data_IF_217364015827
#
_entry.id   IF_217364015827
#
_cell.length_a   1.000
_cell.length_b   1.000
_cell.length_c   1.000
_cell.angle_alpha   90.00
_cell.angle_beta   90.00
_cell.angle_gamma   90.00
#
_symmetry.space_group_name_H-M   'P 1'
#
loop_
_entity.id
_entity.type
_entity.pdbx_description
1 polymer ?
#
# COMPACT_ATOMS: atom_id res chain seq x y z
N UNK A 1 -14.36 -7.61 -11.92
CA UNK A 1 -13.87 -6.97 -10.63
C UNK A 1 -12.62 -7.38 -9.94
N UNK A 2 -11.64 -6.47 -9.60
CA UNK A 2 -10.78 -7.24 -8.98
C UNK A 2 -10.57 -7.03 -8.02
N UNK A 3 -9.83 -8.09 -6.86
CA UNK A 3 -9.79 -8.15 -5.55
C UNK A 3 -9.49 -6.17 -4.86
N UNK A 4 -8.66 -6.00 -5.17
CA UNK A 4 -8.85 -4.32 -4.68
C UNK A 4 -9.98 -2.83 -4.78
N UNK A 5 -10.81 -3.23 -6.18
CA UNK A 5 -12.12 -2.51 -6.78
C UNK A 5 -13.03 -2.83 -5.49
N UNK A 6 -13.48 -4.07 -5.22
CA UNK A 6 -14.04 -4.98 -4.55
C UNK A 6 -14.16 -4.81 -2.96
N UNK A 7 -12.44 -4.52 -2.35
CA UNK A 7 -12.33 -3.64 -1.25
C UNK A 7 -12.80 -1.95 -1.37
N UNK A 8 -12.24 -1.33 -2.25
CA UNK A 8 -12.61 -0.14 -2.16
C UNK A 8 -14.30 0.27 -2.44
N UNK A 9 -15.05 -1.00 -3.09
CA UNK A 9 -16.35 -0.74 -3.13
C UNK A 9 -17.21 -0.47 -2.23
N UNK A 10 -16.81 -1.71 -1.21
CA UNK A 10 -17.12 -2.18 0.18
C UNK A 10 -16.66 -1.58 1.49
N UNK A 11 -16.44 -0.07 1.26
CA UNK A 11 -15.76 0.55 2.73
C UNK A 11 -16.76 0.38 3.57
N UNK A 12 -18.28 0.00 3.86
CA UNK A 12 -18.79 -0.29 4.98
C UNK A 12 -18.85 -1.21 5.23
N UNK A 13 -18.84 -2.39 4.81
CA UNK A 13 -18.58 -3.54 5.33
C UNK A 13 -17.34 -4.06 6.04
N UNK A 14 -16.20 -3.77 5.43
CA UNK A 14 -15.10 -2.97 6.28
C UNK A 14 -15.36 -3.51 7.87
N UNK A 15 -16.06 -2.66 8.40
CA UNK A 15 -16.72 -2.18 9.52
C UNK A 15 -17.42 -3.96 10.67
N UNK A 16 -18.02 -4.79 9.72
CA UNK A 16 -17.92 -5.86 10.39
C UNK A 16 -17.25 -6.65 10.74
N UNK A 17 -16.30 -6.58 9.38
CA UNK A 17 -15.24 -7.77 9.95
C UNK A 17 -14.06 -7.32 11.10
N UNK A 18 -13.99 -6.51 11.29
CA UNK A 18 -13.47 -6.23 12.99
C UNK A 18 -13.64 -7.30 13.98
N UNK A 19 -14.97 -7.86 14.03
CA UNK A 19 -15.53 -8.31 15.17
C UNK A 19 -14.54 -9.57 14.92
N UNK A 20 -13.85 -10.51 14.14
CA UNK A 20 -13.03 -11.37 14.26
C UNK A 20 -11.18 -11.17 13.93
N UNK A 21 -11.13 -9.90 14.04
CA UNK A 21 -9.65 -9.36 14.36
C UNK A 21 -8.93 -8.67 13.18
N UNK A 22 -8.63 -7.74 13.24
CA UNK A 22 -7.58 -7.41 12.29
C UNK A 22 -7.24 -7.26 10.59
N UNK A 23 -8.25 -6.46 10.55
CA UNK A 23 -7.14 -5.31 9.38
C UNK A 23 -6.31 -4.47 10.05
N UNK A 24 -5.28 -5.12 10.18
CA UNK A 24 -4.45 -3.85 10.81
C UNK A 24 -3.91 -2.61 10.49
N UNK A 25 -3.80 -1.67 10.98
CA UNK A 25 -2.79 -0.22 10.71
C UNK A 25 -2.15 -0.69 9.57
N UNK A 26 -1.20 -1.39 9.72
CA UNK A 26 0.29 -1.88 9.28
C UNK A 26 -0.40 -1.93 7.45
N UNK A 27 -1.46 -2.83 7.55
CA UNK A 27 -2.47 -3.50 6.25
C UNK A 27 -2.63 -2.08 5.55
N UNK A 28 -3.34 -0.95 6.48
CA UNK A 28 -3.81 0.34 5.53
C UNK A 28 -2.42 0.92 4.97
N UNK A 29 -1.91 1.08 6.03
CA UNK A 29 -0.41 1.58 5.35
C UNK A 29 0.52 1.52 4.55
N UNK A 30 0.12 0.25 4.10
CA UNK A 30 1.25 -0.80 3.14
C UNK A 30 0.26 -0.15 1.84
N UNK A 31 -0.81 -0.33 1.94
CA UNK A 31 -1.89 -0.52 0.83
C UNK A 31 -1.44 1.35 0.57
N UNK A 32 -1.46 2.42 1.41
CA UNK A 32 -1.06 3.80 1.25
C UNK A 32 -0.22 4.30 0.21
N UNK A 33 1.25 3.82 1.08
CA UNK A 33 2.08 3.56 0.79
C UNK A 33 2.53 3.46 -1.08
N UNK A 34 1.86 2.32 -1.62
CA UNK A 34 1.72 1.13 -2.42
C UNK A 34 0.91 2.25 -3.70
N UNK A 35 -0.40 3.34 -3.08
CA UNK A 35 -0.84 3.86 -4.11
C UNK A 35 -0.09 5.13 -4.10
N UNK A 36 0.50 5.70 -3.35
CA UNK A 36 1.39 6.43 -3.51
C UNK A 36 2.62 6.27 -4.04
N UNK A 37 3.36 5.60 -4.06
CA UNK A 37 4.15 4.91 -5.45
C UNK A 37 3.84 4.83 -6.53
N UNK A 38 2.92 4.48 -6.77
CA UNK A 38 2.40 4.80 -8.60
C UNK A 38 2.01 5.68 -8.94
N UNK A 39 1.40 6.77 -8.22
CA UNK A 39 1.10 8.35 -8.44
C UNK A 39 2.58 9.26 -8.39
N UNK A 40 3.59 8.63 -8.08
CA UNK A 40 4.32 9.30 -8.37
C UNK A 40 5.15 9.50 -9.84
N UNK A 41 5.29 10.72 -10.63
CA UNK A 41 5.31 11.42 -11.95
C UNK A 41 6.65 9.74 -12.35
N UNK A 42 6.75 9.40 -13.46
CA UNK A 42 7.23 7.96 -14.24
C UNK A 42 8.62 8.64 -14.58
N UNK A 43 8.47 9.92 -14.43
CA UNK A 43 9.85 10.26 -15.26
C UNK A 43 11.15 10.16 -14.11
N UNK A 44 10.63 10.25 -12.79
CA UNK A 44 11.27 9.50 -11.33
C UNK A 44 11.74 8.09 -11.48
N UNK A 45 13.23 7.87 -11.19
CA UNK A 45 13.87 6.65 -10.95
C UNK A 45 12.78 5.95 -9.35
N UNK A 46 13.08 4.26 -9.73
CA UNK A 46 12.35 3.47 -8.57
C UNK A 46 13.22 4.30 -7.01
N UNK A 47 14.49 3.74 -7.36
CA UNK A 47 15.40 4.23 -6.31
C UNK A 47 14.65 5.81 -5.44
N UNK A 48 14.65 6.65 -6.31
CA UNK A 48 13.93 8.12 -5.93
C UNK A 48 13.21 8.14 -5.46
N UNK A 49 12.15 7.31 -5.74
CA UNK A 49 10.46 6.88 -5.82
C UNK A 49 10.77 6.29 -4.21
N UNK A 50 11.52 5.24 -3.47
CA UNK A 50 11.67 4.36 -2.83
C UNK A 50 12.16 6.02 -1.47
N UNK A 51 12.99 6.42 -1.90
CA UNK A 51 13.24 7.59 -0.90
C UNK A 51 12.85 8.31 -0.49
N UNK A 52 11.80 9.27 -1.50
CA UNK A 52 10.87 10.29 -1.30
C UNK A 52 9.91 9.35 0.12
N UNK A 53 9.01 8.03 -0.43
CA UNK A 53 8.38 7.37 0.54
C UNK A 53 8.67 7.14 1.89
N UNK A 54 10.07 6.75 1.70
CA UNK A 54 10.90 6.47 3.32
C UNK A 54 10.84 7.63 4.17
N UNK A 55 11.14 9.17 4.02
CA UNK A 55 11.18 10.26 4.95
C UNK A 55 9.63 10.58 4.89
N UNK A 56 8.65 10.33 3.76
CA UNK A 56 7.45 10.91 3.75
C UNK A 56 6.66 9.66 5.05
N UNK A 57 6.87 8.17 4.82
CA UNK A 57 6.40 7.59 6.02
C UNK A 57 7.10 7.62 7.25
N UNK A 58 8.69 7.72 7.42
CA UNK A 58 9.00 7.64 8.67
C UNK A 58 9.61 6.30 8.30
N UNK A 59 9.96 5.47 7.50
CA UNK A 59 10.50 3.91 7.34
C UNK A 59 11.81 4.02 6.63
N UNK A 60 12.13 3.20 6.38
CA UNK A 60 13.58 2.79 5.80
C UNK A 60 13.58 1.87 4.26
N UNK A 61 14.07 2.99 3.25
CA UNK A 61 14.07 2.47 2.16
C UNK A 61 13.83 1.07 1.60
N UNK A 62 14.41 0.18 2.25
CA UNK A 62 14.18 -1.41 2.19
C UNK A 62 12.85 -2.07 2.26
N UNK A 63 12.47 -0.69 3.88
CA UNK A 63 10.89 -1.52 4.23
C UNK A 63 9.99 -1.23 3.18
N UNK A 64 9.59 0.08 2.48
CA UNK A 64 9.17 0.67 1.62
C UNK A 64 9.42 0.04 0.14
N UNK A 65 10.64 -0.35 -0.19
CA UNK A 65 10.87 -2.09 -1.21
C UNK A 65 9.87 -3.29 -1.28
N UNK A 66 9.82 -3.65 0.26
CA UNK A 66 9.36 -4.93 0.70
C UNK A 66 8.36 -4.41 0.35
N UNK A 67 7.65 -2.81 0.61
CA UNK A 67 6.48 -3.53 1.04
C UNK A 67 5.55 -3.50 -0.47
N UNK A 68 6.33 -2.63 -1.98
CA UNK A 68 5.93 -2.41 -2.88
C UNK A 68 6.47 -4.08 -3.08
N UNK A 69 6.99 -4.42 -3.34
CA UNK A 69 7.19 -5.93 -3.97
C UNK A 69 5.88 -6.85 -3.76
N UNK A 70 5.72 -6.71 -1.96
CA UNK A 70 4.73 -7.61 -1.39
C UNK A 70 3.44 -6.94 -2.01
N UNK A 71 2.79 -6.25 -2.31
CA UNK A 71 1.50 -5.51 -2.97
C UNK A 71 2.00 -6.00 -4.53
N UNK A 72 2.54 -5.63 -5.09
CA UNK A 72 2.91 -6.32 -6.96
C UNK A 72 2.61 -7.67 -6.93
N UNK A 73 3.08 -8.23 -6.14
CA UNK A 73 3.00 -9.98 -5.95
C UNK A 73 1.40 -10.24 -5.71
N UNK A 74 1.18 -9.50 -4.95
CA UNK A 74 -0.76 -10.08 -4.78
C UNK A 74 -1.47 -9.80 -6.30
N UNK A 75 -0.96 -8.54 -6.76
CA UNK A 75 -1.92 -8.20 -7.85
C UNK A 75 -1.52 -9.16 -9.38
N UNK A 76 -0.50 -9.43 -9.50
CA UNK A 76 0.14 -10.37 -10.58
C UNK A 76 0.01 -11.85 -10.32
#
# INVERSE_FOLDING_TARGET
MNRYELLKKNKSITFQFVKNGILSYIILRDIEIFESYNSIEDNITKELKYIILAEQYELSVKRIEQIIYNMQSVIT
#
